data_IF_450807006761
#
_entry.id   IF_450807006761
#
_cell.length_a   1.000
_cell.length_b   1.000
_cell.length_c   1.000
_cell.angle_alpha   90.00
_cell.angle_beta   90.00
_cell.angle_gamma   90.00
#
_symmetry.space_group_name_H-M   'P 1'
#
loop_
_entity.id
_entity.type
_entity.pdbx_description
1 polymer ?
#
# COMPACT_ATOMS: atom_id res chain seq x y z
N UNK A 1 10.31 8.00 1.62
CA UNK A 1 9.10 6.76 1.02
C UNK A 1 8.43 6.67 2.59
N UNK A 2 7.30 6.94 2.55
CA UNK A 2 6.56 6.48 3.95
C UNK A 2 6.27 5.13 4.09
N UNK A 3 6.60 4.37 5.07
CA UNK A 3 6.09 2.71 5.45
C UNK A 3 5.03 2.69 6.69
N UNK A 4 4.06 2.10 6.58
CA UNK A 4 2.90 1.89 7.34
C UNK A 4 2.98 0.07 7.51
N UNK A 5 2.84 0.16 8.49
CA UNK A 5 2.29 -1.60 9.28
C UNK A 5 0.69 -1.68 9.35
N UNK A 6 0.07 -2.72 8.69
CA UNK A 6 -1.30 -3.14 8.47
C UNK A 6 -2.05 -3.61 9.80
N UNK A 7 -2.65 -2.87 10.88
CA UNK A 7 -3.06 -3.11 11.87
C UNK A 7 -4.74 -4.03 11.60
N UNK A 8 -5.26 -3.72 10.81
CA UNK A 8 -6.39 -4.61 10.12
C UNK A 8 -6.99 -4.85 8.36
N UNK A 9 -7.11 -5.70 8.22
CA UNK A 9 -7.10 -6.34 7.03
C UNK A 9 -7.65 -5.42 6.01
N UNK A 10 -6.44 -4.82 4.86
CA UNK A 10 -6.67 -4.08 3.71
C UNK A 10 -6.99 -4.78 2.52
N UNK A 11 -8.52 -4.72 1.69
CA UNK A 11 -8.86 -5.06 0.47
C UNK A 11 -7.93 -4.02 -0.62
N UNK A 12 -7.26 -4.92 -1.52
CA UNK A 12 -6.54 -4.65 -2.44
C UNK A 12 -6.20 -4.80 -3.78
N UNK A 13 -5.74 -4.11 -4.80
CA UNK A 13 -5.29 -5.08 -5.87
C UNK A 13 -4.21 -4.94 -6.53
N UNK A 14 -3.62 -6.56 -6.50
CA UNK A 14 -2.09 -6.78 -6.78
C UNK A 14 -2.76 -6.34 -8.58
N UNK A 15 -1.17 -5.78 -8.57
CA UNK A 15 -0.78 -5.57 -9.96
C UNK A 15 0.39 -6.31 -10.32
N UNK A 16 -0.04 -7.65 -11.19
CA UNK A 16 0.68 -8.29 -11.85
C UNK A 16 1.08 -8.59 -13.54
N UNK A 17 2.66 -8.61 -13.69
CA UNK A 17 3.12 -8.40 -14.96
C UNK A 17 2.25 -8.57 -15.92
N UNK A 18 2.19 -7.44 -17.29
CA UNK A 18 1.33 -7.52 -18.41
C UNK A 18 0.00 -7.29 -18.15
N UNK A 19 0.27 -6.15 -17.18
CA UNK A 19 -1.27 -5.25 -16.85
C UNK A 19 -2.15 -5.63 -16.20
N UNK A 20 -2.11 -7.14 -15.84
CA UNK A 20 -3.33 -8.17 -15.00
C UNK A 20 -3.49 -7.73 -13.69
N UNK A 21 -4.74 -7.79 -13.55
CA UNK A 21 -4.97 -7.11 -11.71
C UNK A 21 -5.88 -7.78 -11.00
N UNK A 22 -5.59 -8.32 -10.11
CA UNK A 22 -6.23 -9.28 -8.53
C UNK A 22 -6.91 -8.87 -7.52
N UNK A 23 -7.58 -8.96 -7.19
CA UNK A 23 -7.92 -8.44 -5.91
C UNK A 23 -7.09 -9.47 -4.94
N UNK A 24 -6.74 -8.34 -3.95
CA UNK A 24 -6.15 -9.28 -2.61
C UNK A 24 -6.63 -8.85 -1.30
N UNK A 25 -5.66 -9.39 -0.40
CA UNK A 25 -6.77 -8.71 0.99
C UNK A 25 -4.77 -8.81 1.36
N UNK A 26 -4.42 -7.35 2.07
CA UNK A 26 -3.16 -7.23 2.95
C UNK A 26 -3.14 -7.98 3.89
N UNK A 27 -2.70 -8.95 4.76
CA UNK A 27 -2.96 -9.26 6.21
C UNK A 27 -2.30 -8.37 7.13
N UNK A 28 -2.85 -8.42 8.26
CA UNK A 28 -2.58 -7.90 9.58
C UNK A 28 -0.87 -7.99 9.75
N UNK A 29 -0.12 -7.19 9.97
CA UNK A 29 1.26 -6.96 10.25
C UNK A 29 2.08 -6.88 9.08
N UNK A 30 1.64 -6.54 7.66
CA UNK A 30 2.19 -6.36 6.70
C UNK A 30 2.85 -5.05 6.72
N UNK A 31 4.32 -5.10 6.38
CA UNK A 31 4.50 -3.34 6.63
C UNK A 31 4.61 -2.86 4.76
N UNK A 32 3.95 -2.11 4.59
CA UNK A 32 3.31 -1.20 3.19
C UNK A 32 4.77 -0.48 2.74
N UNK A 33 5.42 0.16 1.86
CA UNK A 33 6.14 0.94 1.35
C UNK A 33 5.02 1.77 -0.02
N UNK A 34 5.06 2.63 0.83
CA UNK A 34 4.58 3.73 0.41
C UNK A 34 4.97 5.00 -0.49
N UNK A 35 4.97 4.68 -1.80
CA UNK A 35 5.60 5.98 -2.58
C UNK A 35 4.69 7.33 -2.37
N UNK A 36 5.44 8.42 -3.02
CA UNK A 36 4.71 9.51 -3.63
C UNK A 36 3.21 9.32 -4.28
N UNK A 37 1.97 9.65 -4.07
CA UNK A 37 1.13 10.11 -5.17
C UNK A 37 1.51 9.76 -6.66
N UNK A 38 1.85 8.96 -7.12
CA UNK A 38 2.02 8.87 -8.57
C UNK A 38 1.24 9.76 -9.78
N UNK A 39 2.24 11.40 -9.57
CA UNK A 39 1.09 11.58 -10.64
C UNK A 39 1.01 11.27 -12.17
N UNK A 40 -0.03 11.33 -12.69
CA UNK A 40 -0.34 11.25 -13.58
C UNK A 40 -0.52 9.21 -14.22
N UNK A 41 -1.27 8.94 -14.27
CA UNK A 41 -2.04 8.42 -15.45
C UNK A 41 -2.84 7.13 -15.60
N UNK A 42 -3.52 6.93 -13.81
CA UNK A 42 -5.16 6.40 -14.15
C UNK A 42 -5.63 6.45 -12.94
N UNK A 43 -6.78 7.53 -13.07
CA UNK A 43 -7.43 8.15 -11.83
C UNK A 43 -8.63 6.67 -11.49
N UNK A 44 -7.51 6.10 -10.64
CA UNK A 44 -7.83 5.10 -9.49
C UNK A 44 -8.44 6.37 -8.46
N UNK A 45 -9.16 5.99 -8.22
CA UNK A 45 -10.03 7.05 -6.91
C UNK A 45 -9.85 6.96 -5.84
N UNK A 46 -8.88 7.62 -5.26
CA UNK A 46 -8.43 7.42 -3.94
C UNK A 46 -7.45 6.31 -3.77
N UNK A 47 -7.06 5.48 -4.16
CA UNK A 47 -5.81 4.50 -4.36
C UNK A 47 -4.16 4.82 -4.33
N UNK A 48 -3.58 4.46 -3.51
CA UNK A 48 -2.32 4.76 -3.29
C UNK A 48 -1.45 3.55 -3.49
N UNK A 49 -0.43 3.75 -4.67
CA UNK A 49 0.74 2.60 -4.99
C UNK A 49 1.19 2.07 -3.44
N UNK A 50 1.18 0.42 -3.10
CA UNK A 50 2.40 0.61 -2.08
C UNK A 50 2.85 -0.75 -2.45
N UNK A 51 4.03 -1.21 -1.90
CA UNK A 51 5.25 -2.35 -2.01
C UNK A 51 4.75 -3.14 -1.06
N UNK A 52 4.77 -4.99 -1.44
CA UNK A 52 4.84 -5.30 -0.10
C UNK A 52 5.32 -6.44 -0.78
N UNK A 53 6.02 -7.54 -0.36
CA UNK A 53 6.81 -8.88 -0.48
C UNK A 53 7.24 -9.22 -2.08
N UNK A 54 7.95 -7.64 -2.67
CA UNK A 54 8.39 -7.24 -3.96
C UNK A 54 7.25 -7.17 -4.84
N UNK A 55 6.03 -7.02 -4.45
CA UNK A 55 4.79 -6.66 -5.25
C UNK A 55 4.42 -5.52 -4.97
N UNK A 56 3.18 -5.44 -6.44
CA UNK A 56 2.65 -3.64 -6.44
C UNK A 56 1.58 -3.90 -5.96
N UNK A 57 0.79 -3.47 -5.04
CA UNK A 57 -0.22 -3.30 -4.91
C UNK A 57 -1.47 -1.91 -4.79
N UNK A 58 -2.31 -1.80 -4.87
CA UNK A 58 -3.19 -0.45 -4.95
C UNK A 58 -3.93 -0.60 -4.34
N UNK A 59 -3.95 0.18 -2.94
CA UNK A 59 -5.31 -0.08 -1.43
C UNK A 59 -5.49 1.65 -1.69
N UNK A 60 -6.77 1.74 -1.34
CA UNK A 60 -7.57 2.67 -0.57
C UNK A 60 -6.73 3.75 0.36
N UNK A 61 -6.58 5.40 -0.07
CA UNK A 61 -5.61 5.83 0.81
C UNK A 61 -6.39 6.01 2.65
N UNK A 62 -8.22 5.88 2.27
CA UNK A 62 -8.56 5.64 3.69
C UNK A 62 -8.85 4.63 4.30
N UNK A 63 -8.35 3.40 3.77
CA UNK A 63 -7.85 2.21 4.68
C UNK A 63 -6.55 2.29 4.91
N UNK A 64 -5.34 2.96 4.26
CA UNK A 64 -3.93 3.20 4.46
C UNK A 64 -4.20 4.22 6.06
N UNK A 65 -5.08 5.27 6.24
CA UNK A 65 -5.31 6.00 6.99
C UNK A 65 -5.78 5.43 8.23
N UNK A 66 -6.91 4.67 7.81
CA UNK A 66 -7.67 3.81 9.42
C UNK A 66 -6.95 2.50 10.07
N UNK A 67 -6.58 2.00 8.95
CA UNK A 67 -6.30 0.49 9.45
C UNK A 67 -4.50 0.40 9.29
N UNK A 68 -3.74 1.49 9.17
CA UNK A 68 -2.15 0.87 9.47
C UNK A 68 -1.82 2.35 10.13
N UNK A 69 -0.65 1.81 10.98
CA UNK A 69 0.34 2.89 11.52
C UNK A 69 1.40 3.49 10.44
N UNK A 70 2.05 4.71 10.85
CA UNK A 70 2.69 4.96 10.33
C UNK A 70 4.12 4.18 10.72
N UNK A 71 5.04 3.47 10.30
CA UNK A 71 6.42 2.74 10.71
C UNK A 71 7.23 4.39 10.83
N UNK A 72 7.60 4.76 12.04
CA UNK A 72 9.03 5.58 11.99
C UNK A 72 10.21 4.69 12.15
N UNK A 73 11.11 4.90 11.34
CA UNK A 73 12.60 4.75 11.41
C UNK A 73 12.98 5.20 12.78
N UNK A 74 13.06 4.46 14.05
CA UNK A 74 13.57 4.68 14.83
C UNK A 74 15.46 5.37 14.39
N UNK A 75 15.53 7.19 14.81
CA UNK A 75 16.50 7.86 14.35
C UNK A 75 17.79 6.70 15.57
N UNK A 76 18.26 5.73 15.11
CA UNK A 76 19.55 5.37 15.42
C UNK A 76 20.45 6.47 15.93
N UNK A 77 20.41 6.91 17.51
CA UNK A 77 21.16 8.01 17.98
C UNK A 77 22.88 7.22 18.18
#
# INVERSE_FOLDING_TARGET
MRKYRVNAPIAAVLQMSGGRQLSATLPVGAVLSCGSPTRSSEALFGMVKTLWDGRVYLAFQRDLDQKCELVHEAAVT
#
